data_IF_109554199188
#
_entry.id   IF_109554199188
#
_cell.length_a   1.000
_cell.length_b   1.000
_cell.length_c   1.000
_cell.angle_alpha   90.00
_cell.angle_beta   90.00
_cell.angle_gamma   90.00
#
_symmetry.space_group_name_H-M   'P 1'
#
loop_
_entity.id
_entity.type
_entity.pdbx_description
1 polymer ?
#
# COMPACT_ATOMS: atom_id res chain seq x y z
N UNK A 1 -1.49 3.09 2.24
CA UNK A 1 -1.69 3.26 3.52
C UNK A 1 -3.62 3.39 3.52
N UNK A 2 -3.68 4.33 2.45
CA UNK A 2 -5.65 5.04 1.96
C UNK A 2 -5.93 3.95 2.28
N UNK A 3 -5.67 2.98 0.83
CA UNK A 3 -6.97 1.68 0.94
C UNK A 3 -7.09 0.55 2.08
N UNK A 4 -5.64 0.50 2.39
CA UNK A 4 -5.57 -0.12 4.24
C UNK A 4 -6.72 0.44 4.95
N UNK A 5 -6.78 1.53 4.98
CA UNK A 5 -7.71 2.51 6.09
C UNK A 5 -9.18 2.28 5.69
N UNK A 6 -9.22 2.41 4.53
CA UNK A 6 -9.86 1.94 4.19
C UNK A 6 -11.06 0.92 4.70
N UNK A 7 -10.19 -0.30 3.57
CA UNK A 7 -10.89 -1.39 3.77
C UNK A 7 -11.12 -1.49 5.47
N UNK A 8 -10.19 -1.21 6.45
CA UNK A 8 -10.67 -1.45 7.55
C UNK A 8 -11.69 -0.79 8.22
N UNK A 9 -12.12 0.04 7.49
CA UNK A 9 -13.18 1.35 8.01
C UNK A 9 -14.71 0.06 7.32
N UNK A 10 -14.68 -0.23 6.49
CA UNK A 10 -15.87 -0.87 5.64
C UNK A 10 -15.63 -2.47 6.17
N UNK A 11 -15.01 -2.97 6.39
CA UNK A 11 -14.69 -4.17 7.07
C UNK A 11 -15.70 -4.03 8.39
N UNK A 12 -15.43 -2.79 9.34
CA UNK A 12 -15.88 -2.65 10.42
C UNK A 12 -17.64 -2.04 10.52
N UNK A 13 -18.04 -2.06 9.16
CA UNK A 13 -19.09 -1.03 8.55
C UNK A 13 -19.34 -0.31 9.34
N UNK A 14 -18.45 1.14 9.62
CA UNK A 14 -18.06 1.93 9.69
C UNK A 14 -18.06 3.22 8.98
N UNK A 15 -18.79 4.26 9.25
CA UNK A 15 -18.51 5.48 7.96
C UNK A 15 -17.83 6.53 8.68
N UNK A 16 -17.17 7.17 7.40
CA UNK A 16 -15.98 8.26 7.41
C UNK A 16 -16.29 9.02 8.36
N UNK A 17 -17.35 9.77 8.70
CA UNK A 17 -17.96 10.31 10.10
C UNK A 17 -17.37 9.95 11.04
N UNK A 18 -17.84 8.15 11.33
CA UNK A 18 -17.16 7.80 12.94
C UNK A 18 -15.89 7.72 12.77
N UNK A 19 -15.24 7.51 12.41
CA UNK A 19 -13.92 7.42 12.02
C UNK A 19 -13.19 8.56 11.94
N UNK A 20 -13.38 9.39 11.16
CA UNK A 20 -12.96 11.11 11.38
C UNK A 20 -13.27 11.50 12.90
N UNK A 21 -14.00 11.47 13.06
CA UNK A 21 -14.58 12.10 14.82
C UNK A 21 -13.74 11.48 15.91
N UNK A 22 -13.07 10.20 15.66
CA UNK A 22 -12.43 9.10 16.43
C UNK A 22 -11.39 9.87 17.16
N UNK A 23 -10.41 9.68 15.17
CA UNK A 23 -9.46 10.16 14.52
C UNK A 23 -9.36 11.80 15.24
N UNK A 24 -10.29 12.44 15.41
CA UNK A 24 -9.90 13.68 15.40
C UNK A 24 -9.22 14.60 14.26
N UNK A 25 -9.75 14.48 13.35
CA UNK A 25 -9.95 14.96 11.86
C UNK A 25 -10.71 15.06 11.32
N UNK A 26 -10.86 15.73 10.29
CA UNK A 26 -12.02 15.94 9.51
C UNK A 26 -12.54 14.94 8.12
N UNK A 27 -13.91 15.19 8.34
CA UNK A 27 -14.20 13.53 6.96
C UNK A 27 -13.64 13.96 5.79
N UNK A 28 -13.76 15.40 5.13
CA UNK A 28 -13.16 15.55 3.67
C UNK A 28 -11.75 14.88 3.86
N UNK A 29 -11.15 15.52 4.97
CA UNK A 29 -8.80 14.89 5.08
C UNK A 29 -9.39 13.23 4.77
N UNK A 30 -9.92 13.05 5.57
CA UNK A 30 -9.99 11.16 6.05
C UNK A 30 -10.38 10.62 4.62
N UNK A 31 -11.22 11.62 3.84
CA UNK A 31 -12.14 10.80 2.42
C UNK A 31 -10.50 10.60 1.36
N UNK A 32 -9.83 12.28 1.57
CA UNK A 32 -9.06 12.00 0.75
C UNK A 32 -7.40 11.24 0.99
N UNK A 33 -7.58 10.95 2.07
CA UNK A 33 -6.22 10.27 2.77
C UNK A 33 -6.98 8.47 2.05
N UNK A 34 -7.99 8.28 2.19
CA UNK A 34 -8.69 6.65 1.85
C UNK A 34 -8.41 6.33 0.22
N UNK A 35 -8.37 7.47 -0.54
CA UNK A 35 -8.28 8.07 -1.50
C UNK A 35 -6.43 8.11 -2.24
N UNK A 36 -5.23 7.96 -1.14
CA UNK A 36 -4.75 8.54 -1.72
C UNK A 36 -4.07 9.93 -2.27
N UNK A 37 -5.01 10.57 -2.28
CA UNK A 37 -5.12 11.77 -2.82
C UNK A 37 -4.20 12.81 -1.71
N UNK A 38 -4.34 12.54 -0.30
CA UNK A 38 -3.19 13.14 0.84
C UNK A 38 -1.90 12.34 1.22
N UNK A 39 -1.51 12.85 1.28
CA UNK A 39 0.01 12.09 2.81
C UNK A 39 -0.60 12.50 3.60
N UNK A 40 -0.63 11.71 5.11
CA UNK A 40 -0.50 11.85 6.41
C UNK A 40 0.39 11.51 6.88
N UNK A 41 0.91 12.12 7.96
CA UNK A 41 1.72 12.55 9.00
C UNK A 41 1.79 11.11 10.01
N UNK A 42 3.21 11.02 10.52
CA UNK A 42 2.95 9.67 11.61
C UNK A 42 1.38 9.56 12.55
N UNK A 43 1.87 11.04 12.99
CA UNK A 43 0.68 10.91 14.01
C UNK A 43 -0.87 10.80 13.78
N UNK A 44 -0.96 11.57 12.35
CA UNK A 44 -2.34 11.29 11.83
C UNK A 44 -2.88 9.61 11.36
N UNK A 45 -1.95 8.86 11.14
CA UNK A 45 -1.65 7.56 10.78
C UNK A 45 -1.81 6.76 11.90
N UNK A 46 -1.23 7.07 12.87
CA UNK A 46 -1.71 6.55 14.37
C UNK A 46 -2.79 6.86 15.16
N UNK A 47 -3.27 8.04 15.24
CA UNK A 47 -4.91 8.71 15.48
C UNK A 47 -5.78 7.84 14.39
N UNK A 48 -5.66 7.44 13.11
CA UNK A 48 -6.80 6.93 12.43
C UNK A 48 -6.65 5.33 12.70
N UNK A 49 -5.10 4.89 13.23
CA UNK A 49 -5.52 3.56 13.35
C UNK A 49 -6.14 3.19 15.05
N UNK A 50 -5.72 4.15 15.43
CA UNK A 50 -6.23 3.82 16.80
C UNK A 50 -7.77 4.43 17.30
N UNK A 51 -8.29 4.90 16.02
CA UNK A 51 -9.39 5.18 15.82
C UNK A 51 -10.69 3.57 15.13
N UNK A 52 -9.20 3.39 14.84
CA UNK A 52 -9.82 1.56 13.80
C UNK A 52 -9.47 0.83 15.26
N UNK A 53 -9.35 1.05 16.26
CA UNK A 53 -8.76 0.14 17.48
C UNK A 53 -7.67 -0.62 16.99
N UNK A 54 -6.78 -0.04 16.31
CA UNK A 54 -5.58 -0.70 15.85
C UNK A 54 -4.63 -0.12 16.24
N UNK A 55 -3.12 -0.99 16.33
CA UNK A 55 -2.05 -0.48 17.06
C UNK A 55 -1.33 0.15 15.64
N UNK A 56 -0.30 1.05 15.29
CA UNK A 56 0.07 1.47 14.56
C UNK A 56 0.67 0.73 13.69
N UNK A 57 1.56 -0.29 14.25
CA UNK A 57 2.02 -1.78 13.77
C UNK A 57 1.53 -2.39 13.43
N UNK A 58 0.20 -3.04 13.68
CA UNK A 58 -0.83 -3.66 13.07
C UNK A 58 -1.63 -3.19 11.48
N UNK A 59 -1.86 -1.61 11.57
CA UNK A 59 -1.78 -1.13 10.71
C UNK A 59 -0.51 -1.15 9.46
N UNK A 60 0.72 -0.78 9.74
CA UNK A 60 1.83 -1.24 8.82
C UNK A 60 2.25 -2.66 8.61
N UNK A 61 1.74 -3.82 9.17
CA UNK A 61 1.65 -5.06 8.58
C UNK A 61 0.84 -5.32 7.57
N UNK A 62 -0.51 -4.43 7.67
CA UNK A 62 -1.54 -4.74 6.73
C UNK A 62 -1.30 -4.07 5.51
N UNK A 63 -0.59 -2.79 5.75
CA UNK A 63 -0.10 -2.23 4.70
C UNK A 63 1.34 -3.18 3.66
N UNK A 64 1.77 -3.86 4.62
CA UNK A 64 3.19 -4.40 3.57
C UNK A 64 2.22 -5.51 3.59
N UNK A 65 1.49 -5.84 4.14
CA UNK A 65 0.86 -7.20 3.26
C UNK A 65 -0.05 -7.06 1.85
N UNK A 66 -0.83 -5.95 1.87
CA UNK A 66 -1.04 -5.71 0.98
C UNK A 66 -0.28 -4.77 -0.34
N UNK A 67 1.06 -4.30 0.07
CA UNK A 67 1.67 -4.17 -0.53
C UNK A 67 2.70 -5.29 -1.64
N UNK A 68 2.70 -6.27 -0.59
CA UNK A 68 3.10 -7.92 -1.05
C UNK A 68 2.28 -8.50 -1.87
N UNK A 69 0.79 -8.36 -2.05
CA UNK A 69 0.09 -8.30 -3.08
C UNK A 69 -0.09 -8.10 -4.15
N UNK A 70 -0.01 -6.77 -4.35
CA UNK A 70 0.38 -6.01 -5.39
C UNK A 70 1.67 -5.97 -6.08
N UNK A 71 2.59 -6.03 -5.29
CA UNK A 71 4.10 -6.34 -6.14
C UNK A 71 4.26 -8.13 -6.97
N UNK A 72 3.44 -9.08 -5.98
CA UNK A 72 2.84 -10.40 -6.51
C UNK A 72 1.65 -10.27 -8.11
N UNK A 73 0.98 -9.25 -8.09
CA UNK A 73 0.25 -9.07 -9.14
C UNK A 73 0.90 -8.54 -10.15
N UNK A 74 2.10 -7.97 -10.04
CA UNK A 74 3.09 -7.58 -11.34
C UNK A 74 3.49 -8.63 -12.34
N UNK A 75 2.88 -8.45 -13.41
CA UNK A 75 3.42 -9.78 -14.31
C UNK A 75 5.08 -9.57 -14.38
N UNK A 76 5.79 -10.82 -14.15
CA UNK A 76 6.78 -10.69 -14.27
C UNK A 76 7.25 -10.29 -15.16
N UNK A 77 8.04 -8.34 -15.75
CA UNK A 77 8.47 -8.13 -16.66
C UNK A 77 9.37 -9.15 -17.16
N UNK A 78 9.13 -9.44 -18.62
CA UNK A 78 9.65 -10.65 -19.66
C UNK A 78 10.87 -9.74 -19.64
N UNK A 79 11.65 -10.62 -18.94
CA UNK A 79 13.30 -10.71 -18.43
C UNK A 79 13.64 -11.25 -19.89
N UNK A 80 13.77 -10.50 -20.76
CA UNK A 80 14.25 -10.80 -22.21
C UNK A 80 15.52 -11.30 -21.89
N UNK A 81 15.47 -12.77 -22.62
CA UNK A 81 16.85 -13.34 -22.24
C UNK A 81 17.81 -12.80 -23.31
N UNK A 82 18.76 -12.11 -22.46
CA UNK A 82 20.07 -11.96 -22.87
C UNK A 82 21.01 -12.50 -23.93
N UNK A 83 20.64 -12.80 -25.43
CA UNK A 83 21.35 -13.38 -26.38
C UNK A 83 22.59 -13.88 -26.09
N UNK A 84 23.10 -14.67 -25.10
CA UNK A 84 24.61 -15.06 -25.48
C UNK A 84 24.54 -16.04 -26.39
N UNK A 85 25.20 -15.62 -27.42
CA UNK A 85 25.98 -16.21 -28.94
C UNK A 85 26.82 -15.76 -28.64
N UNK A 86 28.35 -17.19 -28.25
CA UNK A 86 29.29 -17.92 -28.87
C UNK A 86 29.97 -17.61 -30.35
N UNK A 87 30.83 -17.61 -29.97
CA UNK A 87 32.24 -17.63 -30.40
C UNK A 87 32.24 -17.48 -31.98
N UNK A 88 33.29 -16.54 -32.55
CA UNK A 88 33.80 -16.72 -33.84
C UNK A 88 35.21 -16.71 -33.94
N UNK A 89 35.90 -17.75 -33.11
CA UNK A 89 37.26 -18.04 -33.95
C UNK A 89 37.40 -19.00 -34.52
N UNK A 90 37.38 -18.84 -36.08
CA UNK A 90 37.93 -20.17 -36.98
C UNK A 90 39.54 -19.68 -37.11
N UNK A 91 40.76 -20.59 -36.59
CA UNK A 91 41.62 -21.10 -37.25
C UNK A 91 41.85 -21.14 -38.48
N UNK A 92 41.88 -20.31 -39.62
CA UNK A 92 42.95 -20.97 -40.97
C UNK A 92 44.32 -20.51 -41.23
N UNK A 93 44.96 -21.74 -41.26
CA UNK A 93 46.29 -21.91 -41.25
C UNK A 93 47.10 -21.42 -42.99
#
# INVERSE_FOLDING_TARGET
>A
MGDVLRRERLAQERTLKDVADAARISMPYLSELERGRKEASSEVLAAAARALGLGLTDLLSLAQDELTRLAQMRPARRRTPSASHHDGMCLAA
#
